data_IF_914082416054
#
_entry.id   IF_914082416054
#
_cell.length_a   1.000
_cell.length_b   1.000
_cell.length_c   1.000
_cell.angle_alpha   90.00
_cell.angle_beta   90.00
_cell.angle_gamma   90.00
#
_symmetry.space_group_name_H-M   'P 1'
#
loop_
_entity.id
_entity.type
_entity.pdbx_description
1 polymer ?
#
# COMPACT_ATOMS: atom_id res chain seq x y z
N UNK A 1 1.78 11.87 -10.43
CA UNK A 1 1.12 10.47 -11.76
C UNK A 1 1.94 9.38 -11.14
N UNK A 2 1.21 8.54 -11.27
CA UNK A 2 2.46 6.69 -11.07
C UNK A 2 2.65 6.53 -12.76
N UNK A 3 4.01 6.21 -12.66
CA UNK A 3 4.65 5.97 -14.11
C UNK A 3 5.51 4.88 -14.87
N UNK A 4 4.95 3.82 -13.19
CA UNK A 4 5.81 2.49 -13.07
C UNK A 4 5.16 1.65 -12.80
N UNK A 5 5.54 0.56 -13.83
CA UNK A 5 4.60 -0.78 -14.12
C UNK A 5 4.64 -1.91 -12.28
N UNK A 6 3.86 -2.76 -11.79
CA UNK A 6 4.28 -3.78 -11.49
C UNK A 6 5.28 -4.70 -11.26
N UNK A 7 5.69 -4.83 -12.78
CA UNK A 7 7.20 -5.51 -13.08
C UNK A 7 7.94 -4.54 -12.90
N UNK A 8 8.01 -3.30 -12.93
CA UNK A 8 9.21 -2.47 -12.60
C UNK A 8 9.19 -3.04 -11.40
N UNK A 9 8.55 -2.89 -10.17
CA UNK A 9 8.80 -2.90 -8.68
C UNK A 9 8.67 -4.71 -8.06
N UNK A 10 8.32 -5.36 -8.73
CA UNK A 10 7.94 -7.32 -8.00
C UNK A 10 8.63 -7.63 -9.14
N UNK A 11 9.81 -8.79 -8.67
CA UNK A 11 10.31 -9.85 -9.46
C UNK A 11 9.59 -11.07 -9.66
N UNK A 12 8.57 -10.97 -9.19
CA UNK A 12 7.96 -12.65 -9.03
C UNK A 12 6.63 -12.14 -10.10
N UNK A 13 6.53 -12.67 -10.69
CA UNK A 13 6.04 -12.49 -11.69
C UNK A 13 4.02 -12.30 -11.73
N UNK A 14 4.14 -13.80 -10.81
CA UNK A 14 2.66 -14.44 -10.24
C UNK A 14 2.30 -13.36 -8.93
N UNK A 15 2.69 -13.13 -8.88
CA UNK A 15 2.45 -11.90 -7.18
C UNK A 15 2.45 -10.44 -8.22
N UNK A 16 3.16 -10.00 -9.14
CA UNK A 16 3.23 -8.83 -9.74
C UNK A 16 1.31 -8.46 -9.93
N UNK A 17 0.74 -10.17 -10.71
CA UNK A 17 -0.51 -9.90 -11.42
C UNK A 17 -1.27 -9.27 -10.25
N UNK A 18 -1.21 -10.66 -8.93
CA UNK A 18 -2.60 -10.52 -7.91
C UNK A 18 -2.04 -8.57 -7.70
N UNK A 19 -0.65 -7.85 -7.64
CA UNK A 19 -0.73 -6.53 -7.03
C UNK A 19 -1.43 -5.64 -8.33
N UNK A 20 -1.60 -6.13 -9.36
CA UNK A 20 -1.91 -5.36 -10.31
C UNK A 20 -3.62 -5.49 -10.46
N UNK A 21 -3.96 -6.70 -10.54
CA UNK A 21 -5.37 -7.05 -9.61
C UNK A 21 -6.18 -5.76 -9.17
N UNK A 22 -5.14 -6.14 -7.83
CA UNK A 22 -5.51 -4.97 -6.55
C UNK A 22 -5.78 -3.66 -6.89
N UNK A 23 -4.79 -3.51 -7.69
CA UNK A 23 -4.51 -1.71 -8.12
C UNK A 23 -5.75 -1.59 -9.21
N UNK A 24 -6.25 -2.50 -10.06
CA UNK A 24 -7.77 -2.15 -11.24
C UNK A 24 -8.93 -2.79 -10.22
N UNK A 25 -8.80 -3.46 -8.59
CA UNK A 25 -9.78 -3.18 -7.86
C UNK A 25 -10.62 -2.12 -7.57
N UNK A 26 -8.79 -1.26 -6.98
CA UNK A 26 -9.13 -0.34 -6.19
C UNK A 26 -9.75 0.95 -6.92
N UNK A 27 -9.42 0.96 -8.47
CA UNK A 27 -9.97 1.48 -9.65
C UNK A 27 -11.58 1.54 -9.67
N UNK A 28 -12.09 0.28 -9.75
CA UNK A 28 -13.24 -0.54 -10.02
C UNK A 28 -13.93 0.53 -8.63
N UNK A 29 -13.45 -0.27 -7.78
CA UNK A 29 -14.01 0.45 -6.27
C UNK A 29 -14.36 2.20 -6.32
N UNK A 30 -13.60 2.95 -7.16
CA UNK A 30 -13.29 4.32 -6.77
C UNK A 30 -14.50 4.99 -7.90
N UNK A 31 -14.21 4.35 -8.75
CA UNK A 31 -15.00 4.91 -10.15
C UNK A 31 -16.89 4.65 -9.72
N UNK A 32 -17.20 3.49 -8.83
CA UNK A 32 -18.15 2.86 -8.61
C UNK A 32 -18.83 3.62 -7.00
N UNK A 33 -17.88 4.62 -6.57
CA UNK A 33 -18.30 5.08 -5.01
C UNK A 33 -18.32 3.95 -4.26
N UNK A 34 -17.43 2.81 -4.53
CA UNK A 34 -17.72 2.01 -2.90
C UNK A 34 -15.70 2.60 -2.44
N UNK A 35 -15.90 3.77 -2.24
CA UNK A 35 -14.49 3.97 -1.37
C UNK A 35 -14.30 3.67 -0.47
N UNK A 36 -14.87 2.80 0.91
CA UNK A 36 -14.44 2.00 1.84
C UNK A 36 -13.29 1.20 1.46
N UNK A 37 -14.07 0.07 0.01
CA UNK A 37 -13.29 -1.13 -0.80
C UNK A 37 -12.15 -0.51 -1.64
N UNK A 38 -12.75 0.56 -1.73
CA UNK A 38 -11.02 1.28 -2.90
C UNK A 38 -9.91 1.46 -2.17
N UNK A 39 -10.60 2.01 -0.72
CA UNK A 39 -8.92 2.43 0.39
C UNK A 39 -8.28 0.99 0.93
N UNK A 40 -9.58 -0.21 1.48
CA UNK A 40 -8.71 -1.24 1.63
C UNK A 40 -8.19 -1.91 0.28
N UNK A 41 -8.30 -2.10 -0.36
CA UNK A 41 -7.55 -2.68 -1.81
C UNK A 41 -6.22 -1.75 -2.08
N UNK A 42 -6.32 -0.53 -1.99
CA UNK A 42 -4.77 0.33 -1.71
C UNK A 42 -3.98 0.00 -0.68
N UNK A 43 -4.54 -0.12 0.58
CA UNK A 43 -4.16 -0.21 1.43
C UNK A 43 -3.27 -2.01 1.73
N UNK A 44 -3.82 -2.76 0.76
CA UNK A 44 -3.54 -3.99 0.43
C UNK A 44 -2.13 -4.14 -0.57
N UNK A 45 -2.89 -3.56 -1.58
CA UNK A 45 -1.50 -3.24 -2.56
C UNK A 45 -0.45 -2.67 -1.80
N UNK A 46 -0.31 -1.39 -1.17
CA UNK A 46 0.70 -0.75 -0.41
C UNK A 46 1.32 -2.09 0.46
N UNK A 47 0.48 -2.72 1.43
CA UNK A 47 0.80 -3.96 2.01
C UNK A 47 2.08 -4.97 1.59
N UNK A 48 1.36 -5.01 0.46
CA UNK A 48 2.35 -6.66 -0.74
C UNK A 48 3.07 -5.61 -1.48
N UNK A 49 3.43 -4.76 -1.87
CA UNK A 49 4.69 -3.84 -2.51
C UNK A 49 5.97 -4.21 -1.50
N UNK A 50 5.87 -3.68 -0.43
CA UNK A 50 6.45 -3.43 1.22
C UNK A 50 6.57 -4.65 1.57
N UNK A 51 6.15 -5.47 1.24
CA UNK A 51 6.64 -7.23 1.59
C UNK A 51 7.45 -7.93 0.49
N UNK A 52 6.96 -7.27 -0.18
CA UNK A 52 7.98 -8.03 -1.71
C UNK A 52 9.42 -7.19 -1.07
N UNK A 53 9.28 -6.27 -1.24
CA UNK A 53 10.84 -5.40 -1.43
C UNK A 53 11.45 -5.74 0.35
N UNK A 54 10.79 -6.44 1.28
CA UNK A 54 11.33 -6.62 2.20
C UNK A 54 12.24 -8.15 2.26
N UNK A 55 11.13 -8.87 1.62
CA UNK A 55 11.56 -10.14 0.91
C UNK A 55 12.53 -9.99 -0.08
N UNK A 56 12.90 -9.00 -0.53
CA UNK A 56 14.20 -9.29 -2.03
C UNK A 56 14.94 -8.66 -1.25
N UNK A 57 14.92 -7.66 -0.88
CA UNK A 57 16.42 -6.30 -0.29
C UNK A 57 16.70 -6.77 1.23
N UNK A 58 15.50 -7.63 1.97
CA UNK A 58 16.19 -8.47 3.34
C UNK A 58 16.09 -9.89 3.36
N UNK A 59 16.47 -10.80 3.47
CA UNK A 59 16.39 -11.94 2.93
C UNK A 59 16.60 -12.46 4.45
N UNK A 60 17.71 -11.53 5.28
CA UNK A 60 17.61 -12.30 6.84
C UNK A 60 17.48 -11.25 7.61
N UNK A 61 15.76 -11.04 7.69
CA UNK A 61 15.53 -9.84 8.65
C UNK A 61 14.95 -10.24 9.78
N UNK A 62 15.11 -11.85 10.09
CA UNK A 62 14.90 -12.63 11.40
C UNK A 62 13.56 -12.67 11.47
N UNK A 63 12.92 -11.99 10.55
CA UNK A 63 11.32 -12.25 11.39
C UNK A 63 10.91 -13.10 10.10
N UNK A 64 9.09 -13.87 10.45
CA UNK A 64 9.07 -14.46 9.37
C UNK A 64 8.21 -13.88 8.45
N UNK A 65 8.12 -13.81 7.07
CA UNK A 65 7.24 -12.83 6.18
C UNK A 65 5.60 -12.64 6.78
N UNK A 66 5.31 -14.09 7.38
CA UNK A 66 3.63 -13.61 7.63
C UNK A 66 3.41 -12.71 8.79
N UNK A 67 4.28 -12.41 9.20
CA UNK A 67 4.20 -11.96 11.18
C UNK A 67 4.66 -10.16 10.95
N UNK A 68 5.00 -9.58 9.33
CA UNK A 68 4.98 -8.52 9.43
C UNK A 68 3.61 -7.70 9.41
N UNK A 69 3.70 -6.72 10.17
CA UNK A 69 2.67 -5.81 9.68
C UNK A 69 3.11 -4.84 8.88
N UNK A 70 2.29 -3.98 8.47
CA UNK A 70 1.82 -2.60 7.53
C UNK A 70 2.63 -1.52 8.14
N UNK A 71 2.49 -1.81 9.31
CA UNK A 71 3.28 -0.90 10.64
C UNK A 71 4.55 -0.70 10.05
N UNK A 72 4.81 -1.97 10.63
CA UNK A 72 6.97 -2.20 10.43
C UNK A 72 7.14 -2.06 9.29
N UNK A 73 6.26 -2.70 8.08
CA UNK A 73 6.94 -2.80 6.52
C UNK A 73 6.87 -0.84 5.98
N UNK A 74 5.95 -0.18 6.73
CA UNK A 74 6.34 1.50 6.49
C UNK A 74 7.44 1.60 6.82
N UNK A 75 7.62 1.33 8.34
CA UNK A 75 8.29 2.01 9.05
C UNK A 75 10.36 1.72 8.31
N UNK A 76 10.49 0.05 8.44
CA UNK A 76 11.29 -0.31 7.57
C UNK A 76 11.39 0.27 6.41
N UNK A 77 11.05 0.50 5.14
CA UNK A 77 10.88 0.80 4.18
C UNK A 77 11.62 2.52 4.15
N UNK A 78 10.77 2.56 4.95
CA UNK A 78 11.10 4.81 5.45
C UNK A 78 12.73 4.60 5.81
N UNK A 79 12.92 3.50 6.99
CA UNK A 79 14.53 3.19 7.62
C UNK A 79 15.40 3.18 6.98
N UNK A 80 15.24 2.33 6.00
CA UNK A 80 16.31 1.47 5.03
C UNK A 80 16.40 2.56 3.23
N UNK A 81 15.60 3.76 3.50
CA UNK A 81 15.45 4.39 2.46
C UNK A 81 15.03 4.41 1.20
N UNK A 82 13.83 3.32 1.33
CA UNK A 82 13.40 2.90 0.25
C UNK A 82 11.70 3.65 -0.23
N UNK A 83 11.35 4.49 0.96
CA UNK A 83 10.27 4.98 0.43
C UNK A 83 10.70 6.53 1.16
N UNK A 84 10.39 7.65 0.80
CA UNK A 84 10.24 9.45 1.60
C UNK A 84 9.85 9.31 2.62
N UNK A 85 9.84 10.36 3.27
CA UNK A 85 9.50 10.74 4.28
C UNK A 85 7.56 11.10 4.38
N UNK A 86 7.47 12.16 3.56
CA UNK A 86 6.08 12.16 3.18
C UNK A 86 5.26 10.95 2.89
N UNK A 87 6.08 9.91 2.55
CA UNK A 87 5.31 8.27 2.19
C UNK A 87 4.82 7.77 3.84
N UNK A 88 6.04 7.73 4.25
CA UNK A 88 6.10 7.56 5.41
C UNK A 88 5.04 8.12 6.39
N UNK A 89 4.66 9.47 6.21
CA UNK A 89 3.43 10.13 7.03
C UNK A 89 2.22 9.97 6.70
N UNK A 90 1.92 9.76 5.04
CA UNK A 90 0.71 10.00 5.23
C UNK A 90 0.46 8.26 4.95
N UNK A 91 1.48 7.24 4.72
CA UNK A 91 0.67 5.39 4.60
C UNK A 91 0.20 5.35 6.10
N UNK A 92 1.39 5.85 7.38
CA UNK A 92 0.49 5.37 8.46
C UNK A 92 -1.07 5.97 8.52
N UNK A 93 -1.63 6.73 7.87
CA UNK A 93 -3.27 7.40 7.35
C UNK A 93 -4.15 6.52 6.78
N UNK A 94 -3.17 5.85 5.65
CA UNK A 94 -3.88 4.74 4.93
C UNK A 94 -3.92 3.73 5.31
N UNK A 95 -2.80 3.22 6.24
CA UNK A 95 -3.23 2.34 7.09
C UNK A 95 -4.35 2.02 8.03
N UNK A 96 -4.84 3.57 8.55
CA UNK A 96 -5.92 3.48 9.76
C UNK A 96 -6.91 3.26 8.36
N UNK A 97 -7.02 3.85 7.40
CA UNK A 97 -8.66 3.90 6.68
C UNK A 97 -8.60 2.34 6.68
N UNK A 98 -7.48 1.86 5.39
CA UNK A 98 -7.36 -0.11 5.60
C UNK A 98 -7.96 -0.44 6.53
N UNK A 99 -7.89 -0.35 8.12
CA UNK A 99 -8.83 -1.42 9.18
C UNK A 99 -9.79 -1.09 9.24
N UNK A 100 -10.26 -0.32 7.87
CA UNK A 100 -12.00 0.38 7.97
C UNK A 100 -12.97 -1.19 7.90
N UNK A 101 -11.79 -2.41 7.08
CA UNK A 101 -12.35 -3.65 6.64
C UNK A 101 -12.81 -4.49 8.27
N UNK A 102 -12.49 -3.88 9.07
CA UNK A 102 -13.63 -4.37 10.44
C UNK A 102 -14.70 -3.02 10.36
N UNK A 103 -15.71 -3.73 10.78
CA UNK A 103 -16.71 -2.72 10.61
C UNK A 103 -16.89 -1.79 12.28
N UNK A 104 -16.18 -2.58 13.31
CA UNK A 104 -16.13 -1.64 14.56
C UNK A 104 -15.33 -0.53 14.50
N UNK A 105 -14.56 -0.73 13.53
CA UNK A 105 -13.03 0.61 13.33
C UNK A 105 -14.42 1.49 12.48
N UNK A 106 -14.93 1.44 11.94
CA UNK A 106 -15.62 2.22 10.94
C UNK A 106 -16.60 3.03 12.07
N UNK A 107 -17.28 2.11 12.74
CA UNK A 107 -18.11 2.66 13.97
C UNK A 107 -17.31 3.47 14.86
N UNK A 108 -16.35 3.22 15.13
CA UNK A 108 -15.12 4.13 15.77
C UNK A 108 -14.77 5.53 15.24
N UNK A 109 -13.90 5.69 14.41
CA UNK A 109 -14.04 6.58 13.62
C UNK A 109 -15.34 7.37 13.35
N UNK A 110 -16.25 7.25 13.22
CA UNK A 110 -17.85 8.29 12.66
C UNK A 110 -18.02 8.46 11.62
N UNK A 111 -17.47 8.14 10.65
CA UNK A 111 -17.30 8.29 9.09
C UNK A 111 -17.31 7.51 8.12
N UNK A 112 -17.82 7.49 7.43
CA UNK A 112 -17.31 6.56 6.22
C UNK A 112 -16.26 7.55 5.04
N UNK A 113 -15.18 6.52 4.72
CA UNK A 113 -14.31 7.23 3.13
C UNK A 113 -15.72 7.73 2.14
N UNK A 114 -15.09 8.66 1.86
CA UNK A 114 -16.15 9.37 0.63
C UNK A 114 -14.80 9.30 -0.69
N UNK A 115 -15.37 10.34 -1.69
CA UNK A 115 -14.66 10.11 -2.20
C UNK A 115 -13.12 10.95 -2.53
N UNK A 116 -13.20 12.42 -1.84
CA UNK A 116 -12.31 12.94 -1.01
C UNK A 116 -11.22 12.29 -0.42
N UNK A 117 -11.72 11.67 0.50
CA UNK A 117 -11.28 10.22 1.45
C UNK A 117 -10.21 9.29 0.58
N UNK A 118 -10.84 9.09 -0.41
CA UNK A 118 -10.16 8.32 -1.51
C UNK A 118 -9.52 9.21 -2.37
N UNK A 119 -9.65 10.26 -3.21
CA UNK A 119 -8.52 10.79 -3.83
C UNK A 119 -7.32 11.30 -3.13
N UNK A 120 -7.04 11.70 -1.61
CA UNK A 120 -6.00 11.84 -0.72
C UNK A 120 -5.35 10.58 -0.61
N UNK A 121 -5.73 9.29 -1.21
CA UNK A 121 -5.04 8.25 -0.66
C UNK A 121 -3.94 7.84 -2.27
N UNK A 122 -5.09 7.93 -3.34
CA UNK A 122 -4.32 7.59 -4.93
C UNK A 122 -2.58 8.50 -4.61
N UNK A 123 -2.72 9.84 -4.46
CA UNK A 123 -0.77 10.37 -4.42
C UNK A 123 0.02 9.31 -3.64
N UNK A 124 -0.52 8.94 -2.39
CA UNK A 124 0.32 8.23 -1.59
C UNK A 124 0.69 6.65 -2.19
N UNK A 125 -0.25 6.22 -2.58
CA UNK A 125 0.02 4.78 -3.55
C UNK A 125 0.87 5.07 -5.09
N UNK A 126 1.01 6.09 -5.57
CA UNK A 126 1.51 6.46 -6.58
C UNK A 126 3.07 6.90 -5.96
N UNK A 127 3.13 7.80 -4.80
CA UNK A 127 4.60 7.83 -4.46
C UNK A 127 5.51 6.56 -4.35
N UNK A 128 4.24 6.00 -3.12
CA UNK A 128 5.26 4.84 -2.88
C UNK A 128 5.75 3.63 -3.62
N UNK A 129 4.76 3.96 -4.81
CA UNK A 129 5.18 2.65 -5.68
C UNK A 129 6.42 3.53 -6.62
N UNK A 130 6.43 4.66 -6.55
CA UNK A 130 7.56 5.52 -7.68
C UNK A 130 9.08 5.43 -6.72
N UNK A 131 9.01 5.61 -5.27
CA UNK A 131 10.13 5.34 -5.10
C UNK A 131 10.54 4.16 -4.79
N UNK A 132 9.72 3.19 -4.65
CA UNK A 132 10.11 1.44 -4.43
C UNK A 132 10.87 1.20 -6.14
N UNK A 133 10.42 1.41 -6.77
CA UNK A 133 10.83 1.07 -8.58
C UNK A 133 12.13 2.41 -8.15
N UNK A 134 12.40 3.74 -8.21
CA UNK A 134 13.54 4.12 -8.45
C UNK A 134 14.77 3.63 -7.33
N UNK A 135 14.43 3.13 -6.17
CA UNK A 135 15.47 2.16 -5.76
C UNK A 135 15.20 1.11 -5.99
N UNK A 136 14.69 0.02 -6.86
CA UNK A 136 14.85 -1.04 -7.12
C UNK A 136 16.52 -1.19 -7.46
N UNK A 137 17.28 -2.26 -6.90
CA UNK A 137 18.39 -2.79 -7.33
C UNK A 137 18.08 -4.05 -8.56
#
# INVERSE_FOLDING_TARGET
MLHVAMTDIVRDADFAIVLESRLNEARICDRNGAYTSAIIMLGSLLEGVLLDAVKARMPNSGKPLDKWTLHELIETAHREEWIQADVRGFAGKLREYRNLVHPNAQVKIGHAPDRDTVSMCWPVINAALNDLAATAM
#
